data_IF_992793132700
#
_entry.id   IF_992793132700
#
_cell.length_a   1.000
_cell.length_b   1.000
_cell.length_c   1.000
_cell.angle_alpha   90.00
_cell.angle_beta   90.00
_cell.angle_gamma   90.00
#
_symmetry.space_group_name_H-M   'P 1'
#
loop_
_entity.id
_entity.type
_entity.pdbx_description
1 polymer ?
#
# COMPACT_ATOMS: atom_id res chain seq x y z
N UNK A 1 11.03 -22.28 -13.18
CA UNK A 1 11.41 -23.32 -11.93
C UNK A 1 10.01 -23.33 -11.21
N UNK A 2 9.63 -24.19 -10.80
CA UNK A 2 8.35 -24.97 -10.23
C UNK A 2 8.97 -25.50 -8.81
N UNK A 3 9.21 -24.15 -7.81
CA UNK A 3 9.68 -23.56 -6.41
C UNK A 3 8.66 -23.76 -5.72
N UNK A 4 7.13 -24.07 -5.46
CA UNK A 4 6.46 -23.70 -5.08
C UNK A 4 5.48 -24.92 -5.42
N UNK A 5 4.54 -25.67 -4.26
CA UNK A 5 4.14 -26.81 -4.11
C UNK A 5 2.65 -26.17 -4.69
N UNK A 6 2.35 -26.89 -5.55
CA UNK A 6 1.05 -26.47 -6.16
C UNK A 6 0.09 -27.94 -6.08
N UNK A 7 -1.48 -27.55 -5.53
CA UNK A 7 -2.12 -28.50 -5.59
C UNK A 7 -3.70 -28.26 -4.94
N UNK A 8 -4.91 -29.10 -5.28
CA UNK A 8 -6.12 -28.89 -5.09
C UNK A 8 -6.75 -28.76 -3.26
N UNK A 9 -5.32 -28.71 -2.62
CA UNK A 9 -5.54 -28.73 -1.15
C UNK A 9 -5.08 -27.08 -0.66
N UNK A 10 -6.45 -26.68 0.14
CA UNK A 10 -5.40 -25.15 0.68
C UNK A 10 -4.69 -25.59 1.52
N UNK A 11 -3.60 -24.69 1.73
CA UNK A 11 -2.64 -24.51 2.98
C UNK A 11 -1.42 -25.33 2.88
N UNK A 12 -1.00 -25.67 1.37
CA UNK A 12 0.10 -26.22 0.53
C UNK A 12 1.21 -25.81 1.54
N UNK A 13 1.71 -24.46 1.75
CA UNK A 13 2.60 -23.47 1.85
C UNK A 13 2.36 -23.13 3.99
N UNK A 14 3.05 -24.02 4.00
CA UNK A 14 3.12 -23.92 5.71
C UNK A 14 4.39 -22.69 5.65
N UNK A 15 5.72 -23.27 5.48
CA UNK A 15 6.79 -22.23 5.61
C UNK A 15 7.16 -21.50 4.52
N UNK A 16 7.75 -20.52 5.03
CA UNK A 16 7.82 -19.45 3.88
C UNK A 16 8.89 -19.07 2.70
N UNK A 17 8.88 -19.83 1.29
CA UNK A 17 9.76 -19.89 0.30
C UNK A 17 10.24 -18.89 0.15
N UNK A 18 11.89 -18.76 0.01
CA UNK A 18 12.35 -17.27 -0.66
C UNK A 18 12.78 -17.59 -1.51
N UNK A 19 12.53 -17.02 -2.75
CA UNK A 19 13.42 -16.98 -4.26
C UNK A 19 13.98 -16.07 -4.50
N UNK A 20 14.83 -16.09 -4.72
CA UNK A 20 16.19 -15.17 -5.58
C UNK A 20 15.72 -14.70 -7.45
N UNK A 21 15.24 -14.07 -7.92
CA UNK A 21 15.14 -14.09 -9.27
C UNK A 21 15.66 -12.36 -9.46
N UNK A 22 16.64 -13.13 -10.59
CA UNK A 22 17.08 -11.59 -11.44
C UNK A 22 16.35 -11.33 -12.84
N UNK A 23 16.30 -9.96 -12.61
CA UNK A 23 15.59 -9.58 -14.16
C UNK A 23 16.16 -8.40 -14.29
N UNK A 24 16.79 -8.39 -15.47
CA UNK A 24 17.36 -7.26 -16.46
C UNK A 24 17.97 -5.69 -14.89
N UNK A 25 19.31 -6.61 -14.48
CA UNK A 25 20.06 -6.12 -13.20
C UNK A 25 19.32 -5.49 -12.04
N UNK A 26 17.96 -6.63 -11.74
CA UNK A 26 17.44 -5.88 -10.90
C UNK A 26 17.46 -7.78 -9.68
N UNK A 27 17.98 -7.54 -8.89
CA UNK A 27 17.59 -8.81 -7.83
C UNK A 27 16.37 -8.36 -7.00
N UNK A 28 15.61 -9.32 -6.82
CA UNK A 28 14.11 -9.57 -6.29
C UNK A 28 14.60 -10.95 -5.49
N UNK A 29 14.01 -10.29 -4.40
CA UNK A 29 13.91 -11.61 -3.10
C UNK A 29 12.23 -11.79 -3.33
N UNK A 30 11.53 -12.95 -3.45
CA UNK A 30 10.35 -12.98 -3.58
C UNK A 30 10.29 -14.12 -2.17
N UNK A 31 9.08 -13.56 -1.26
CA UNK A 31 8.65 -14.63 0.18
C UNK A 31 7.22 -14.79 -0.17
N UNK A 32 7.26 -16.29 -0.28
CA UNK A 32 6.07 -16.62 -0.43
C UNK A 32 5.47 -16.56 0.62
N UNK A 33 3.55 -16.02 1.20
CA UNK A 33 3.56 -16.30 2.59
C UNK A 33 2.24 -17.35 2.51
N UNK A 34 1.63 -18.11 3.68
CA UNK A 34 0.70 -19.00 3.91
C UNK A 34 -0.35 -17.94 3.56
N UNK A 35 -1.25 -18.58 2.95
CA UNK A 35 -2.70 -17.71 2.10
C UNK A 35 -3.33 -17.53 3.60
N UNK A 36 -4.04 -15.90 3.08
CA UNK A 36 -5.13 -16.35 3.79
C UNK A 36 -6.41 -16.88 3.60
N UNK A 37 -7.08 -17.67 5.08
CA UNK A 37 -8.20 -18.16 4.31
C UNK A 37 -9.24 -18.01 5.49
N UNK A 38 -10.47 -18.30 5.04
CA UNK A 38 -12.14 -18.03 5.56
C UNK A 38 -11.86 -19.28 7.06
N UNK A 39 -11.19 -20.35 7.10
CA UNK A 39 -11.43 -21.55 8.36
C UNK A 39 -10.59 -21.00 9.71
N UNK A 40 -9.94 -19.60 8.89
CA UNK A 40 -8.96 -19.06 10.66
C UNK A 40 -9.87 -18.29 11.05
N UNK A 41 -11.70 -18.60 11.38
CA UNK A 41 -12.33 -17.68 11.81
C UNK A 41 -12.84 -18.49 13.10
N UNK A 42 -12.55 -20.18 13.03
CA UNK A 42 -12.41 -20.89 14.36
C UNK A 42 -11.55 -21.14 15.63
N UNK A 43 -10.69 -20.49 15.60
CA UNK A 43 -10.02 -20.62 16.70
C UNK A 43 -9.12 -19.32 17.57
N UNK A 44 -9.61 -18.11 18.20
CA UNK A 44 -8.92 -17.27 18.46
C UNK A 44 -7.62 -17.15 18.86
N UNK A 45 -6.92 -18.36 19.13
CA UNK A 45 -5.92 -18.15 19.46
C UNK A 45 -4.85 -18.33 18.28
N UNK A 46 -5.14 -19.27 17.29
CA UNK A 46 -4.32 -19.75 16.17
C UNK A 46 -4.52 -18.37 14.80
N UNK A 47 -5.46 -17.61 15.06
CA UNK A 47 -5.66 -16.55 14.07
C UNK A 47 -4.71 -15.35 14.90
N UNK A 48 -4.29 -14.94 16.10
CA UNK A 48 -3.37 -14.04 16.23
C UNK A 48 -1.92 -14.66 16.29
N UNK A 49 -1.36 -15.68 16.03
CA UNK A 49 -0.58 -16.22 16.00
C UNK A 49 -0.01 -16.02 14.13
N UNK A 50 -0.89 -16.30 13.66
CA UNK A 50 -0.73 -16.14 12.01
C UNK A 50 -0.69 -14.57 11.53
N UNK A 51 -1.67 -13.87 12.35
CA UNK A 51 -1.72 -12.71 12.13
C UNK A 51 0.03 -11.85 12.71
N UNK A 52 -0.09 -12.24 13.47
CA UNK A 52 1.65 -11.84 13.98
C UNK A 52 2.94 -11.92 13.38
N UNK A 53 2.81 -13.39 12.81
CA UNK A 53 3.67 -13.67 11.64
C UNK A 53 3.63 -13.13 10.60
N UNK A 54 2.50 -12.67 10.14
CA UNK A 54 2.07 -11.94 8.87
C UNK A 54 2.50 -10.59 9.01
N UNK A 55 2.03 -10.23 10.34
CA UNK A 55 2.36 -8.84 9.98
C UNK A 55 4.55 -8.79 10.16
N UNK A 56 5.01 -9.65 11.01
CA UNK A 56 6.34 -9.46 10.92
C UNK A 56 7.23 -9.70 9.30
N UNK A 57 6.49 -10.27 8.75
CA UNK A 57 6.62 -10.60 7.49
C UNK A 57 6.17 -9.14 6.39
N UNK A 58 5.36 -9.30 6.88
CA UNK A 58 5.12 -7.76 5.81
C UNK A 58 6.13 -6.64 6.49
N UNK A 59 6.25 -6.25 7.79
CA UNK A 59 7.62 -5.56 8.36
C UNK A 59 8.93 -5.68 7.41
N UNK A 60 8.71 -6.85 7.29
CA UNK A 60 10.23 -6.96 6.52
C UNK A 60 10.21 -6.98 4.98
N UNK A 61 9.35 -7.10 4.61
CA UNK A 61 9.21 -6.71 3.01
C UNK A 61 9.22 -5.57 2.72
N UNK A 62 9.48 -4.75 1.74
CA UNK A 62 9.57 -3.87 1.31
C UNK A 62 8.06 -3.47 0.18
N UNK A 63 7.71 -4.25 -0.45
CA UNK A 63 6.40 -4.14 -1.04
C UNK A 63 5.96 -5.59 -1.03
N UNK A 64 4.61 -5.59 -0.95
CA UNK A 64 3.55 -6.16 -0.94
C UNK A 64 2.97 -6.45 -2.15
N UNK A 65 2.72 -8.17 -2.75
CA UNK A 65 1.43 -7.89 -4.01
C UNK A 65 0.62 -8.65 -3.08
N UNK A 66 -0.38 -7.94 -3.04
CA UNK A 66 -1.69 -9.13 -2.37
C UNK A 66 -2.49 -9.51 -3.82
N UNK A 67 -2.31 -11.01 -3.89
CA UNK A 67 -2.87 -11.87 -5.04
C UNK A 67 -4.03 -12.20 -4.52
N UNK A 68 -5.12 -11.99 -5.42
CA UNK A 68 -6.52 -12.27 -5.79
C UNK A 68 -7.15 -12.77 -6.73
N UNK A 69 -8.01 -14.05 -6.75
CA UNK A 69 -8.52 -14.68 -7.88
C UNK A 69 -9.84 -13.41 -8.21
N UNK A 70 -10.19 -13.46 -9.55
CA UNK A 70 -10.74 -12.92 -10.64
C UNK A 70 -12.56 -13.07 -9.98
N UNK A 71 -12.25 -14.28 -9.30
CA UNK A 71 -14.02 -14.51 -9.17
C UNK A 71 -14.36 -14.34 -7.52
N UNK A 72 -12.85 -13.57 -6.61
CA UNK A 72 -13.69 -13.56 -4.98
C UNK A 72 -13.03 -12.07 -4.50
N UNK A 73 -12.39 -11.43 -5.43
CA UNK A 73 -11.46 -10.35 -5.02
C UNK A 73 -12.63 -9.15 -4.22
N UNK A 74 -13.43 -9.38 -4.26
CA UNK A 74 -14.67 -8.68 -3.55
C UNK A 74 -14.67 -9.08 -2.00
N UNK A 75 -14.08 -10.30 -1.10
CA UNK A 75 -14.42 -11.23 -0.35
C UNK A 75 -14.01 -9.96 0.91
N UNK A 76 -14.70 -9.75 1.84
CA UNK A 76 -14.26 -9.28 3.45
C UNK A 76 -12.54 -9.10 3.54
N UNK A 77 -12.42 -10.44 3.41
CA UNK A 77 -11.15 -11.04 3.54
C UNK A 77 -9.79 -10.33 3.28
N UNK A 78 -10.25 -9.95 1.89
CA UNK A 78 -9.25 -8.90 1.64
C UNK A 78 -9.01 -8.16 1.71
N UNK A 79 -9.99 -7.00 2.40
CA UNK A 79 -10.01 -6.00 2.81
C UNK A 79 -9.46 -5.94 4.28
N UNK A 80 -9.96 -6.82 5.05
CA UNK A 80 -8.91 -6.80 6.08
C UNK A 80 -6.81 -7.39 6.23
N UNK A 81 -6.83 -7.65 4.47
CA UNK A 81 -5.45 -7.94 4.20
C UNK A 81 -4.95 -6.70 4.03
N UNK A 82 -5.68 -5.94 3.02
CA UNK A 82 -5.41 -4.60 2.79
C UNK A 82 -5.09 -3.40 3.73
N UNK A 83 -5.92 -3.80 4.90
CA UNK A 83 -5.92 -2.54 6.13
C UNK A 83 -4.76 -3.16 6.98
N UNK A 84 -4.12 -4.30 6.69
CA UNK A 84 -3.12 -4.47 7.59
C UNK A 84 -1.95 -3.95 6.99
N UNK A 85 -2.08 -4.38 5.64
CA UNK A 85 -0.49 -3.68 4.79
C UNK A 85 -0.16 -2.17 4.93
N UNK A 86 -1.87 -1.55 5.15
CA UNK A 86 -1.79 -0.05 5.01
C UNK A 86 -1.27 0.37 6.34
N UNK A 87 -2.11 -0.43 7.33
CA UNK A 87 -1.84 0.06 8.78
C UNK A 87 0.02 -0.23 9.19
N UNK A 88 0.45 -1.18 8.42
CA UNK A 88 1.82 -1.06 8.75
C UNK A 88 2.79 -0.21 7.30
N UNK A 89 1.91 0.51 6.62
CA UNK A 89 2.88 1.92 6.08
C UNK A 89 3.53 0.80 4.57
N UNK A 90 2.85 -0.44 4.33
CA UNK A 90 3.92 -0.95 3.31
C UNK A 90 3.40 -0.76 1.80
N UNK A 91 4.82 0.03 0.72
CA UNK A 91 3.78 -0.48 -0.35
C UNK A 91 3.61 -1.80 -0.95
N UNK A 92 2.38 -1.43 -1.63
CA UNK A 92 1.31 -2.82 -2.64
C UNK A 92 0.89 -2.79 -3.57
N UNK A 93 1.00 -3.50 -4.10
CA UNK A 93 0.11 -3.94 -5.57
C UNK A 93 -1.04 -4.84 -5.38
N UNK A 94 -2.35 -4.35 -5.64
CA UNK A 94 -3.24 -5.43 -6.10
C UNK A 94 -3.33 -5.85 -7.08
N UNK A 95 -3.09 -7.93 -7.29
CA UNK A 95 -2.44 -8.37 -8.13
C UNK A 95 -4.35 -9.19 -8.72
N UNK A 96 -4.88 -9.04 -9.78
CA UNK A 96 -6.01 -9.61 -9.65
C UNK A 96 -5.55 -11.13 -10.50
N UNK A 97 -5.60 -12.16 -10.61
CA UNK A 97 -5.24 -13.30 -10.76
C UNK A 97 -5.95 -14.36 -11.61
N UNK A 98 -5.83 -15.05 -12.68
CA UNK A 98 -6.41 -15.94 -13.07
C UNK A 98 -7.69 -15.53 -14.30
N UNK A 99 -7.12 -14.28 -14.67
CA UNK A 99 -7.93 -13.49 -15.94
C UNK A 99 -8.31 -14.85 -17.13
N UNK A 100 -7.79 -15.43 -17.48
CA UNK A 100 -7.67 -16.60 -18.41
C UNK A 100 -9.61 -17.23 -18.19
N UNK A 101 -9.70 -17.37 -17.72
CA UNK A 101 -11.34 -17.71 -17.16
C UNK A 101 -12.06 -17.06 -18.00
N UNK A 102 -11.92 -15.81 -18.26
CA UNK A 102 -12.95 -14.67 -19.01
C UNK A 102 -12.55 -14.60 -20.19
N UNK A 103 -12.99 -14.06 -21.12
CA UNK A 103 -12.62 -14.07 -22.44
C UNK A 103 -12.62 -12.41 -22.61
N UNK A 104 -13.42 -11.72 -21.75
CA UNK A 104 -13.65 -10.59 -21.65
C UNK A 104 -13.56 -10.07 -20.42
N UNK A 105 -12.79 -9.17 -19.63
CA UNK A 105 -12.99 -8.25 -18.55
C UNK A 105 -12.54 -6.68 -18.55
N UNK A 106 -13.51 -6.33 -17.61
CA UNK A 106 -14.08 -4.82 -17.53
C UNK A 106 -13.12 -4.79 -16.50
N UNK A 107 -11.73 -4.09 -16.36
CA UNK A 107 -10.77 -3.76 -15.73
C UNK A 107 -11.30 -2.93 -14.91
N UNK A 108 -11.53 -1.45 -15.29
CA UNK A 108 -12.54 -0.44 -14.74
C UNK A 108 -13.49 -0.76 -13.70
N UNK A 109 -14.47 -1.67 -14.34
CA UNK A 109 -15.49 -2.15 -13.38
C UNK A 109 -15.14 -2.96 -11.80
N UNK A 110 -13.80 -3.47 -11.92
CA UNK A 110 -13.17 -4.32 -10.99
C UNK A 110 -11.96 -3.23 -10.10
N UNK A 111 -11.64 -2.48 -10.97
CA UNK A 111 -10.85 -1.16 -9.70
C UNK A 111 -11.69 -0.63 -9.18
N UNK A 112 -12.78 -0.05 -9.51
CA UNK A 112 -13.82 0.69 -8.83
C UNK A 112 -14.14 -0.11 -7.74
N UNK A 113 -14.43 -1.32 -8.14
CA UNK A 113 -15.59 -2.22 -6.93
C UNK A 113 -14.27 -2.18 -5.87
N UNK A 114 -13.04 -2.36 -6.33
CA UNK A 114 -12.23 -2.51 -5.32
C UNK A 114 -11.79 -1.57 -4.06
N UNK A 115 -11.87 -0.29 -5.12
CA UNK A 115 -11.67 0.93 -4.08
C UNK A 115 -13.07 1.35 -3.41
N UNK A 116 -14.28 1.46 -3.81
CA UNK A 116 -15.45 1.78 -3.00
C UNK A 116 -15.37 0.81 -1.87
N UNK A 117 -14.66 -0.37 -1.95
CA UNK A 117 -14.87 -1.20 -1.02
C UNK A 117 -13.22 -0.94 -0.01
N UNK A 118 -12.68 0.03 -0.56
CA UNK A 118 -11.74 -0.23 0.25
C UNK A 118 -10.78 1.82 -0.21
N UNK A 119 -11.85 2.88 0.15
CA UNK A 119 -11.37 4.09 0.24
C UNK A 119 -10.43 4.18 0.55
N UNK A 120 -9.10 3.56 1.37
CA UNK A 120 -7.78 4.30 1.94
C UNK A 120 -7.18 4.15 0.41
N UNK A 121 -7.06 3.22 -0.09
CA UNK A 121 -5.90 2.68 -1.05
C UNK A 121 -6.82 2.97 -2.15
N UNK A 122 -7.21 3.93 -2.53
CA UNK A 122 -7.78 4.97 -3.42
C UNK A 122 -6.33 5.54 -4.61
N UNK A 123 -6.31 4.69 -5.79
CA UNK A 123 -5.36 5.34 -6.65
C UNK A 123 -3.92 3.95 -6.39
N UNK A 124 -3.88 3.66 -5.80
CA UNK A 124 -3.22 1.82 -5.58
C UNK A 124 -2.91 1.52 -7.07
N UNK A 125 -1.69 0.78 -7.53
CA UNK A 125 -1.84 0.11 -8.60
C UNK A 125 -2.41 -0.79 -8.54
N UNK A 126 -3.55 -1.39 -9.32
CA UNK A 126 -4.23 -2.85 -9.50
C UNK A 126 -3.66 -3.47 -11.02
N UNK A 127 -3.13 -4.95 -11.15
CA UNK A 127 -2.40 -5.17 -12.20
C UNK A 127 -3.19 -6.49 -11.96
N UNK A 128 -3.76 -7.46 -13.76
CA UNK A 128 -4.44 -8.31 -14.02
C UNK A 128 -3.57 -8.99 -14.61
N UNK A 129 -3.17 -10.45 -14.19
CA UNK A 129 -2.76 -11.40 -14.67
C UNK A 129 -3.42 -12.72 -14.60
N UNK A 130 -2.58 -13.58 -15.43
CA UNK A 130 -2.75 -15.04 -15.15
C UNK A 130 -1.54 -15.92 -15.42
N UNK A 131 -1.56 -16.36 -13.96
CA UNK A 131 0.18 -16.88 -13.53
C UNK A 131 0.11 -18.22 -14.69
N UNK A 132 -1.10 -18.96 -14.66
CA UNK A 132 -0.95 -20.27 -15.73
C UNK A 132 -0.83 -20.19 -17.12
N UNK A 133 -1.16 -18.93 -17.62
CA UNK A 133 -1.10 -18.31 -18.85
C UNK A 133 -0.16 -17.37 -19.32
N UNK A 134 1.10 -17.20 -17.99
CA UNK A 134 2.12 -16.01 -18.04
C UNK A 134 1.72 -14.52 -18.84
N UNK A 135 0.30 -14.35 -18.42
CA UNK A 135 -0.15 -13.28 -19.38
C UNK A 135 0.28 -12.02 -18.10
N UNK A 136 0.58 -10.61 -18.46
CA UNK A 136 0.51 -9.86 -17.87
C UNK A 136 1.33 -9.41 -16.76
N UNK A 137 2.58 -10.62 -16.86
CA UNK A 137 3.77 -11.08 -15.62
C UNK A 137 4.70 -9.71 -15.95
N UNK A 138 4.67 -9.61 -17.19
CA UNK A 138 5.63 -8.48 -17.43
C UNK A 138 5.47 -7.04 -17.25
N UNK A 139 4.07 -7.03 -16.91
CA UNK A 139 3.70 -5.65 -16.72
C UNK A 139 3.67 -5.45 -15.41
N UNK A 140 3.25 -6.37 -14.55
CA UNK A 140 3.51 -6.71 -13.11
C UNK A 140 5.21 -6.46 -12.76
N UNK A 141 5.86 -6.96 -12.87
CA UNK A 141 7.15 -6.67 -12.84
C UNK A 141 7.64 -5.26 -13.18
N UNK A 142 7.05 -4.64 -14.05
CA UNK A 142 7.58 -3.38 -14.62
C UNK A 142 6.30 -2.13 -13.26
N UNK A 143 5.57 -2.47 -13.29
CA UNK A 143 4.98 -2.40 -11.89
C UNK A 143 5.25 -2.10 -10.45
N UNK A 144 6.22 -3.44 -10.55
CA UNK A 144 6.93 -3.31 -8.84
C UNK A 144 8.19 -2.46 -8.98
N UNK A 145 9.15 -2.09 -10.32
CA UNK A 145 9.85 -1.85 -10.58
C UNK A 145 9.40 0.03 -10.51
N UNK A 146 8.39 0.78 -10.96
CA UNK A 146 8.17 1.63 -11.01
C UNK A 146 7.41 2.45 -9.63
N UNK A 147 6.64 1.20 -8.88
CA UNK A 147 6.26 1.59 -7.90
C UNK A 147 7.32 1.70 -6.52
N UNK A 148 8.52 1.03 -7.14
CA UNK A 148 9.47 0.94 -5.80
C UNK A 148 10.68 2.60 -5.84
N UNK A 149 10.61 2.95 -7.50
CA UNK A 149 11.23 3.92 -7.86
C UNK A 149 10.27 5.38 -6.71
N UNK A 150 9.28 5.27 -7.29
CA UNK A 150 8.60 6.28 -6.59
C UNK A 150 8.61 5.99 -5.21
N UNK A 151 8.42 5.25 -4.53
CA UNK A 151 8.10 5.04 -2.99
C UNK A 151 9.59 5.29 -2.39
N UNK A 152 10.96 5.01 -3.13
CA UNK A 152 11.98 5.78 -2.67
C UNK A 152 12.24 7.15 -2.59
N UNK A 153 11.68 7.79 -3.77
CA UNK A 153 11.37 9.44 -4.01
C UNK A 153 11.75 10.09 -3.15
N UNK A 154 12.92 11.01 -3.16
CA UNK A 154 13.05 12.16 -2.15
C UNK A 154 12.46 12.85 -3.05
N UNK A 155 12.29 13.82 -2.30
CA UNK A 155 11.47 15.48 -2.00
C UNK A 155 12.09 16.76 -1.48
N UNK A 156 12.36 17.22 -2.29
CA UNK A 156 13.36 18.61 -1.80
C UNK A 156 13.07 18.97 -0.57
N UNK A 157 13.50 19.83 0.41
CA UNK A 157 12.66 20.69 1.46
C UNK A 157 12.35 22.01 0.93
N UNK A 158 12.50 22.54 0.17
CA UNK A 158 12.48 23.74 -0.70
C UNK A 158 11.05 23.65 -1.23
N UNK A 159 10.69 22.33 -2.11
CA UNK A 159 9.65 21.76 -2.86
C UNK A 159 8.64 21.62 -1.81
N UNK A 160 8.95 21.01 -0.57
CA UNK A 160 7.59 20.41 0.59
C UNK A 160 7.51 21.90 0.93
N UNK A 161 8.10 22.96 1.36
CA UNK A 161 8.15 24.25 1.84
C UNK A 161 7.18 25.24 1.01
N UNK A 162 7.27 25.46 -0.17
CA UNK A 162 6.68 25.90 -0.98
C UNK A 162 5.25 25.22 -1.15
N UNK A 163 4.97 24.35 -1.67
CA UNK A 163 4.28 23.73 -1.05
C UNK A 163 2.90 23.90 -0.14
N UNK A 164 3.94 23.29 1.28
CA UNK A 164 3.05 23.54 2.72
C UNK A 164 2.21 25.22 2.62
N UNK A 165 3.12 26.08 2.58
CA UNK A 165 2.86 27.56 2.12
C UNK A 165 1.36 27.70 1.76
N UNK A 166 1.30 27.26 -0.13
CA UNK A 166 0.47 27.42 -0.82
C UNK A 166 -0.62 27.03 -0.66
N UNK A 167 -0.84 25.60 0.21
CA UNK A 167 -1.41 24.98 0.48
C UNK A 167 -2.51 25.69 2.06
N UNK A 168 -1.46 25.97 2.61
CA UNK A 168 -2.55 26.35 3.91
C UNK A 168 -2.81 28.02 3.49
N UNK A 169 -2.22 28.61 2.57
CA UNK A 169 -2.66 30.18 2.12
C UNK A 169 -4.15 29.87 1.37
N UNK A 170 -4.55 28.64 1.15
CA UNK A 170 -5.62 28.47 0.07
C UNK A 170 -6.98 27.44 0.79
N UNK A 171 -6.27 26.63 2.31
CA UNK A 171 -6.87 25.90 2.92
C UNK A 171 -6.40 25.89 4.09
N UNK A 172 -6.51 27.15 5.03
CA UNK A 172 -6.08 27.84 6.43
C UNK A 172 -6.43 26.28 7.17
N UNK A 173 -5.81 26.07 7.93
CA UNK A 173 -6.37 25.29 9.61
C UNK A 173 -7.32 25.78 10.55
N UNK A 174 -8.37 25.23 11.10
CA UNK A 174 -9.14 25.96 11.64
C UNK A 174 -8.23 26.67 13.07
N UNK A 175 -9.16 27.41 13.48
CA UNK A 175 -8.40 28.31 14.56
C UNK A 175 -8.17 27.59 16.20
N UNK A 176 -6.73 27.67 16.89
CA UNK A 176 -6.76 26.92 18.06
C UNK A 176 -7.14 27.99 18.97
N UNK A 177 -8.25 27.90 19.95
CA UNK A 177 -8.47 28.69 21.19
C UNK A 177 -8.59 30.04 20.43
N UNK A 178 -9.19 30.43 19.04
CA UNK A 178 -8.87 31.57 18.78
C UNK A 178 -8.20 31.99 17.81
N UNK A 179 -6.78 31.29 18.12
CA UNK A 179 -5.12 32.04 17.61
C UNK A 179 -4.83 31.27 16.16
N UNK A 180 -4.12 31.64 15.55
CA UNK A 180 -4.37 30.89 13.83
C UNK A 180 -3.11 29.95 14.65
N UNK A 181 -3.39 29.14 13.52
CA UNK A 181 -2.18 27.53 13.72
C UNK A 181 -1.89 28.03 12.23
N UNK A 182 0.15 28.56 12.78
CA UNK A 182 1.21 28.59 11.26
C UNK A 182 2.00 27.36 11.09
N UNK A 183 2.27 26.97 10.33
CA UNK A 183 2.86 25.92 9.64
C UNK A 183 4.25 26.80 9.27
N UNK A 184 5.39 25.76 10.25
CA UNK A 184 6.73 26.53 10.19
C UNK A 184 7.37 26.04 9.18
N UNK A 185 7.23 24.59 9.12
CA UNK A 185 8.37 23.87 7.73
C UNK A 185 8.19 22.17 7.44
N UNK A 186 7.97 21.80 6.74
CA UNK A 186 7.95 20.26 6.51
C UNK A 186 9.52 19.67 6.04
N UNK A 187 9.57 18.48 6.23
CA UNK A 187 10.90 17.99 5.85
C UNK A 187 10.77 16.19 5.78
N UNK A 188 11.00 15.94 4.94
CA UNK A 188 10.97 14.49 4.12
C UNK A 188 12.15 13.40 5.14
N UNK A 189 12.13 13.07 6.35
CA UNK A 189 13.07 12.47 7.12
C UNK A 189 13.06 10.98 6.14
N UNK A 190 12.39 10.32 6.00
CA UNK A 190 12.47 8.91 5.71
C UNK A 190 11.66 8.98 4.11
N UNK A 191 12.13 8.11 3.09
CA UNK A 191 11.85 8.03 1.99
C UNK A 191 10.91 6.41 1.58
N UNK A 192 10.93 5.45 2.36
CA UNK A 192 10.51 3.99 2.40
C UNK A 192 10.59 3.21 3.35
N UNK A 193 8.87 3.38 4.03
CA UNK A 193 8.40 4.45 3.33
C UNK A 193 8.27 5.95 3.78
N UNK A 194 7.67 7.07 2.90
CA UNK A 194 8.05 8.31 2.91
C UNK A 194 6.91 9.06 4.25
N UNK A 195 8.16 9.81 4.61
CA UNK A 195 7.73 9.71 6.30
C UNK A 195 8.03 11.64 6.53
N UNK A 196 7.04 11.95 6.71
CA UNK A 196 7.21 13.76 6.47
C UNK A 196 7.31 14.36 7.98
N UNK A 197 7.99 15.01 8.54
CA UNK A 197 7.50 15.92 9.61
C UNK A 197 7.07 17.27 9.58
N UNK A 198 6.06 17.54 10.28
CA UNK A 198 5.45 18.78 9.57
C UNK A 198 5.54 19.29 11.16
N UNK A 199 6.17 20.83 11.08
CA UNK A 199 6.41 21.90 12.41
C UNK A 199 5.35 22.72 12.14
N UNK A 200 4.67 22.90 13.20
CA UNK A 200 3.61 23.92 13.54
C UNK A 200 3.54 24.16 15.42
N UNK A 201 2.72 25.69 15.65
CA UNK A 201 2.83 26.25 16.62
C UNK A 201 1.71 25.17 17.85
N UNK A 202 0.80 24.55 17.36
CA UNK A 202 -0.04 23.73 17.74
C UNK A 202 -0.24 23.06 17.26
N UNK A 203 0.02 21.78 17.41
CA UNK A 203 -0.34 20.01 17.07
C UNK A 203 -1.86 19.44 17.35
N UNK A 204 -1.96 19.97 18.57
CA UNK A 204 -3.75 19.48 19.02
C UNK A 204 -4.85 20.48 17.26
N UNK A 205 -4.28 21.63 17.05
CA UNK A 205 -5.18 21.88 16.28
C UNK A 205 -5.57 21.58 14.86
N UNK A 206 -4.95 20.03 14.46
CA UNK A 206 -4.44 19.81 13.16
C UNK A 206 -5.51 18.38 13.29
N UNK A 207 -7.14 18.39 13.32
CA UNK A 207 -7.75 17.39 13.58
C UNK A 207 -7.92 16.80 12.21
N UNK A 208 -8.63 15.52 12.39
CA UNK A 208 -7.94 14.26 11.84
C UNK A 208 -8.43 14.60 10.29
N UNK A 209 -9.63 15.00 9.82
CA UNK A 209 -10.08 15.50 8.40
C UNK A 209 -9.02 16.62 7.74
N UNK A 210 -8.58 17.33 8.13
CA UNK A 210 -7.43 18.75 7.61
C UNK A 210 -6.16 17.39 7.59
N UNK A 211 -5.94 16.83 8.38
CA UNK A 211 -4.85 15.57 8.41
C UNK A 211 -4.65 15.02 7.06
N UNK A 212 -5.96 14.44 7.27
CA UNK A 212 -6.35 13.79 5.84
C UNK A 212 -6.32 14.20 4.62
N UNK A 213 -6.94 15.57 4.80
CA UNK A 213 -6.87 16.33 3.78
C UNK A 213 -5.10 16.83 3.05
N UNK A 214 -4.37 16.87 4.13
CA UNK A 214 -2.89 17.23 3.81
C UNK A 214 -2.28 16.02 3.28
N UNK A 215 -2.45 15.41 3.66
CA UNK A 215 -2.17 13.74 3.38
C UNK A 215 -2.38 13.41 1.63
N UNK A 216 -3.68 13.70 1.84
CA UNK A 216 -4.42 13.71 0.13
C UNK A 216 -3.92 14.68 -0.67
N UNK A 217 -3.49 15.82 -0.37
CA UNK A 217 -2.88 17.07 -1.06
C UNK A 217 -1.59 16.90 -1.78
N UNK A 218 -0.54 16.30 -0.40
CA UNK A 218 0.84 15.79 -0.87
C UNK A 218 1.03 14.50 -1.70
N UNK A 219 0.36 13.23 -1.70
CA UNK A 219 0.53 12.32 -2.66
C UNK A 219 -0.09 12.96 -4.40
N UNK A 220 -1.14 13.89 -4.14
CA UNK A 220 -1.22 14.25 -5.61
C UNK A 220 -0.45 15.31 -5.86
N UNK A 221 -0.15 16.29 -5.27
CA UNK A 221 1.49 17.44 -5.74
C UNK A 221 2.52 16.91 -6.10
N UNK A 222 3.10 15.47 -4.94
CA UNK A 222 4.48 14.79 -5.35
C UNK A 222 4.19 13.19 -5.89
N UNK A 223 2.85 13.33 -6.76
CA UNK A 223 3.33 12.13 -7.41
C UNK A 223 3.17 10.73 -6.76
N UNK A 224 2.52 10.77 -5.24
CA UNK A 224 2.69 9.65 -4.41
C UNK A 224 1.54 9.23 -4.47
N UNK A 225 0.59 8.41 -5.40
CA UNK A 225 -0.84 8.55 -5.28
C UNK A 225 -0.34 6.62 -4.43
N UNK A 226 -1.12 5.90 -4.38
CA UNK A 226 -1.93 4.79 -4.16
C UNK A 226 -0.62 4.64 -2.89
N UNK A 227 0.25 5.25 -2.39
CA UNK A 227 1.63 4.79 -1.60
C UNK A 227 1.20 5.24 0.19
N UNK A 228 1.59 4.89 0.48
CA UNK A 228 1.61 4.53 2.21
C UNK A 228 2.15 5.96 2.76
N UNK A 229 2.11 7.02 3.43
CA UNK A 229 2.71 8.19 3.61
C UNK A 229 2.59 8.43 5.34
N UNK A 230 3.37 8.73 5.79
CA UNK A 230 3.62 8.96 7.39
C UNK A 230 3.62 10.57 7.55
N UNK A 231 2.88 11.17 8.28
CA UNK A 231 3.02 12.51 8.43
C UNK A 231 3.03 12.69 9.90
N UNK A 232 3.86 13.27 10.73
CA UNK A 232 4.09 13.27 12.25
C UNK A 232 4.36 15.19 12.11
N UNK A 233 3.15 15.44 13.52
CA UNK A 233 3.08 16.91 13.06
C UNK A 233 4.08 17.19 14.95
N UNK A 234 4.80 17.81 14.76
CA UNK A 234 5.77 18.46 16.04
C UNK A 234 5.58 19.62 16.42
N UNK A 235 5.66 20.33 17.62
CA UNK A 235 5.78 21.64 17.55
C UNK A 235 7.20 22.28 17.52
#
# INVERSE_FOLDING_TARGET
QDVSITGNTPYLTRDAVEISIERKKLDFKIIDTAGFSKDLSGSKKLNKNFIDQTKKKIRLSQMILIVMDIDDYFERLHSRVIKLVSDENRCMIIVINKIDKYKKIYEESVKKKIYDLNPQINGLPICFISAKKKLGISSLFKLVVNQNLIWKKRISTGKLNNWIGDVVKKTPPPLHKGRSVKFKYITQVNTAPPKFNIFVNYTQAIKSDYKRFLENNIRKNFNLKGLPIKIIYKK
#
